data_IF_635802198926
#
_entry.id   IF_635802198926
#
_cell.length_a   1.000
_cell.length_b   1.000
_cell.length_c   1.000
_cell.angle_alpha   90.00
_cell.angle_beta   90.00
_cell.angle_gamma   90.00
#
_symmetry.space_group_name_H-M   'P 1'
#
loop_
_entity.id
_entity.type
_entity.pdbx_description
1 polymer ?
#
# COMPACT_ATOMS: atom_id res chain seq x y z
N UNK A 1 15.56 -28.43 23.18
CA UNK A 1 15.16 -27.10 23.13
C UNK A 1 16.40 -26.10 22.37
N UNK A 2 15.81 -26.48 20.70
CA UNK A 2 14.13 -25.43 19.66
C UNK A 2 15.13 -24.55 18.86
N UNK A 3 15.79 -24.95 17.89
CA UNK A 3 16.08 -23.75 16.68
C UNK A 3 14.96 -23.56 15.78
N UNK A 4 13.56 -24.16 16.15
CA UNK A 4 12.20 -23.28 16.02
C UNK A 4 12.43 -22.30 16.74
N UNK A 5 12.31 -21.79 18.16
CA UNK A 5 12.10 -20.48 18.93
C UNK A 5 12.67 -19.64 18.18
N UNK A 6 14.20 -19.74 17.90
CA UNK A 6 15.30 -18.66 17.22
C UNK A 6 14.55 -18.11 15.86
N UNK A 7 14.19 -19.17 14.78
CA UNK A 7 14.19 -18.26 13.98
C UNK A 7 12.57 -17.52 13.58
N UNK A 8 11.63 -18.02 14.72
CA UNK A 8 10.45 -17.50 14.76
C UNK A 8 10.27 -15.92 15.40
N UNK A 9 11.71 -15.96 16.41
CA UNK A 9 12.11 -14.83 17.20
C UNK A 9 12.14 -13.75 16.30
N UNK A 10 13.49 -14.49 15.12
CA UNK A 10 14.04 -13.90 14.44
C UNK A 10 12.91 -12.80 13.10
N UNK A 11 12.13 -13.64 13.11
CA UNK A 11 11.09 -13.31 12.14
C UNK A 11 10.38 -12.23 12.44
N UNK A 12 9.80 -12.50 13.29
CA UNK A 12 9.06 -11.41 13.96
C UNK A 12 9.55 -9.87 14.98
N UNK A 13 10.88 -10.27 14.55
CA UNK A 13 11.86 -8.64 15.03
C UNK A 13 12.20 -7.88 14.10
N UNK A 14 12.39 -8.51 12.45
CA UNK A 14 12.35 -8.00 11.69
C UNK A 14 10.86 -7.72 10.87
N UNK A 15 10.00 -8.28 11.02
CA UNK A 15 7.99 -7.78 10.82
C UNK A 15 8.13 -6.23 11.86
N UNK A 16 8.58 -6.55 13.35
CA UNK A 16 8.92 -5.09 14.22
C UNK A 16 9.64 -3.82 13.83
N UNK A 17 10.46 -4.06 13.27
CA UNK A 17 11.80 -3.08 12.68
C UNK A 17 10.92 -2.44 11.36
N UNK A 18 10.30 -3.46 10.50
CA UNK A 18 9.62 -2.83 9.31
C UNK A 18 8.67 -1.64 9.36
N UNK A 19 7.93 -2.12 10.93
CA UNK A 19 6.85 -1.55 10.77
C UNK A 19 7.15 -0.27 11.59
N UNK A 20 8.22 -0.33 12.83
CA UNK A 20 9.22 1.19 13.17
C UNK A 20 9.53 2.03 12.03
N UNK A 21 10.14 1.91 11.37
CA UNK A 21 10.75 2.17 9.58
C UNK A 21 9.25 2.59 9.05
N UNK A 22 8.24 2.23 8.93
CA UNK A 22 7.18 2.48 8.03
C UNK A 22 6.02 3.58 9.25
N UNK A 23 6.26 3.23 10.21
CA UNK A 23 5.53 4.76 10.99
C UNK A 23 6.67 6.12 11.02
N UNK A 24 8.14 6.00 11.26
CA UNK A 24 9.12 6.71 11.25
C UNK A 24 8.66 7.97 10.07
N UNK A 25 8.59 6.85 8.69
CA UNK A 25 8.49 7.46 7.53
C UNK A 25 7.49 8.70 7.97
N UNK A 26 5.79 7.91 7.95
CA UNK A 26 4.51 8.16 8.19
C UNK A 26 4.83 9.94 9.32
N UNK A 27 5.42 9.63 10.21
CA UNK A 27 5.58 10.39 11.26
C UNK A 27 6.61 11.97 10.91
N UNK A 28 7.45 11.72 9.32
CA UNK A 28 8.46 12.52 9.15
C UNK A 28 8.55 13.77 8.32
N UNK A 29 7.91 14.57 9.09
CA UNK A 29 7.59 15.87 8.55
C UNK A 29 8.45 17.05 7.82
N UNK A 30 9.65 16.22 7.20
CA UNK A 30 10.98 16.70 6.32
C UNK A 30 10.45 16.18 4.71
N UNK A 31 9.53 15.72 4.82
CA UNK A 31 9.09 14.92 3.53
C UNK A 31 8.17 15.96 2.37
N UNK A 32 8.58 16.62 1.61
CA UNK A 32 7.94 16.50 0.49
C UNK A 32 6.61 15.42 0.09
N UNK A 33 5.55 15.55 -0.38
CA UNK A 33 4.39 15.54 -0.69
C UNK A 33 4.36 15.85 -1.71
N UNK A 34 4.39 14.93 -2.96
CA UNK A 34 4.18 15.60 -4.39
C UNK A 34 3.01 14.57 -4.99
N UNK A 35 1.78 15.23 -5.58
CA UNK A 35 0.74 14.74 -5.87
C UNK A 35 0.49 14.57 -7.20
N UNK A 36 0.17 13.34 -8.03
CA UNK A 36 0.29 13.11 -9.70
C UNK A 36 -1.00 12.56 -9.95
N UNK A 37 -1.74 13.08 -10.48
CA UNK A 37 -3.69 12.38 -11.41
C UNK A 37 -2.67 11.89 -12.65
N UNK A 38 -2.70 10.76 -12.49
CA UNK A 38 -1.99 9.68 -13.83
C UNK A 38 -3.36 9.77 -14.88
N UNK A 39 -4.27 9.37 -14.47
CA UNK A 39 -5.30 9.03 -15.73
C UNK A 39 -6.68 9.83 -14.61
N UNK A 40 -8.12 9.91 -14.94
CA UNK A 40 -9.00 10.13 -13.99
C UNK A 40 -9.59 9.15 -13.23
N UNK A 41 -8.88 8.01 -13.14
CA UNK A 41 -9.30 6.84 -12.43
C UNK A 41 -7.99 6.94 -11.36
N UNK A 42 -6.84 7.28 -11.36
CA UNK A 42 -5.87 7.25 -10.87
C UNK A 42 -4.86 7.99 -10.51
N UNK A 43 -4.70 8.53 -9.13
CA UNK A 43 -3.72 9.14 -8.59
C UNK A 43 -2.33 8.56 -7.92
N UNK A 44 -0.98 9.29 -7.79
CA UNK A 44 -0.11 8.87 -7.37
C UNK A 44 0.15 9.89 -6.26
N UNK A 45 0.51 9.66 -5.08
CA UNK A 45 0.83 10.43 -4.06
C UNK A 45 2.46 9.41 -3.25
N UNK A 46 3.56 10.89 -3.22
CA UNK A 46 4.98 10.61 -3.33
C UNK A 46 5.78 11.20 -2.25
N UNK A 47 5.87 10.55 -1.28
CA UNK A 47 6.64 11.30 -0.23
C UNK A 47 8.60 10.79 -0.23
N UNK A 48 9.21 12.22 -0.70
CA UNK A 48 9.84 12.25 -1.20
C UNK A 48 10.90 13.13 -0.04
N UNK A 49 12.60 12.85 -0.39
CA UNK A 49 13.38 14.01 0.15
C UNK A 49 14.34 14.23 -0.94
N UNK A 50 14.86 15.48 -1.25
CA UNK A 50 15.44 15.29 -2.40
C UNK A 50 15.13 14.53 -3.91
N UNK A 51 16.11 13.84 -3.97
CA UNK A 51 15.89 12.71 -5.53
C UNK A 51 15.48 11.34 -4.85
N UNK A 52 15.10 11.18 -3.11
CA UNK A 52 15.29 9.71 -2.74
C UNK A 52 13.31 9.69 -2.09
N UNK A 53 12.77 8.70 -2.42
CA UNK A 53 11.33 8.28 -2.30
C UNK A 53 11.51 6.93 -1.22
N UNK A 54 10.31 7.84 -0.15
CA UNK A 54 10.43 7.05 0.95
C UNK A 54 8.90 6.43 0.91
N UNK A 55 7.92 7.16 0.40
CA UNK A 55 6.61 6.25 0.31
C UNK A 55 6.06 6.75 -0.98
N UNK A 56 5.05 5.96 -1.65
CA UNK A 56 4.52 5.78 -2.71
C UNK A 56 3.00 5.35 -2.21
N UNK A 57 1.66 6.27 -2.62
CA UNK A 57 0.69 5.44 -2.38
C UNK A 57 0.16 5.82 -4.30
N UNK A 58 -0.36 4.72 -4.39
CA UNK A 58 -0.87 4.98 -5.54
C UNK A 58 -2.55 4.10 -5.34
N UNK A 59 -3.75 4.99 -5.73
CA UNK A 59 -5.07 5.03 -5.23
C UNK A 59 -5.58 4.64 -7.09
N UNK A 60 -6.17 3.80 -6.93
CA UNK A 60 -7.04 3.40 -8.68
C UNK A 60 -8.82 3.32 -8.17
N UNK A 61 -9.47 4.39 -8.81
CA UNK A 61 -10.69 3.90 -9.00
C UNK A 61 -11.10 2.59 -9.35
N UNK A 62 -12.14 1.47 -9.02
CA UNK A 62 -12.42 0.70 -9.57
C UNK A 62 -14.48 0.61 -9.61
N UNK A 63 -14.62 0.42 -10.71
CA UNK A 63 -16.61 -0.24 -10.09
C UNK A 63 -16.54 -0.36 -8.71
N UNK A 64 -17.76 0.27 -7.96
CA UNK A 64 -17.80 0.98 -6.91
C UNK A 64 -17.08 0.74 -5.35
N UNK A 65 -15.65 1.09 -5.78
CA UNK A 65 -14.55 1.21 -5.17
C UNK A 65 -13.28 2.05 -5.46
N UNK A 66 -12.31 1.62 -4.20
CA UNK A 66 -10.99 2.00 -5.02
C UNK A 66 -9.70 0.72 -4.75
N UNK A 67 -8.93 0.81 -4.69
CA UNK A 67 -7.58 0.08 -4.80
C UNK A 67 -6.81 1.05 -4.42
N UNK A 68 -6.00 0.55 -3.09
CA UNK A 68 -4.99 1.61 -2.59
C UNK A 68 -3.58 0.14 -2.73
N UNK A 69 -2.47 1.15 -2.94
CA UNK A 69 -1.35 0.51 -3.22
C UNK A 69 -0.70 1.91 -2.37
N UNK A 70 0.01 1.58 -0.99
CA UNK A 70 0.91 1.69 -0.08
C UNK A 70 2.56 0.87 -0.03
N UNK A 71 3.63 2.16 -1.11
CA UNK A 71 4.76 1.11 -0.52
C UNK A 71 5.42 1.93 0.31
N UNK A 72 6.25 1.53 0.77
CA UNK A 72 7.40 1.82 2.06
C UNK A 72 8.63 1.62 1.64
N UNK A 73 9.98 2.63 1.51
CA UNK A 73 11.01 2.28 0.66
C UNK A 73 11.82 2.81 1.90
N UNK A 74 12.84 2.62 2.14
CA UNK A 74 14.08 2.33 2.63
C UNK A 74 15.53 2.52 1.91
N UNK A 75 16.15 3.67 1.44
CA UNK A 75 16.80 4.20 0.33
C UNK A 75 16.07 3.61 -0.88
N UNK A 76 16.45 3.03 -2.00
CA UNK A 76 15.89 2.47 -2.96
C UNK A 76 15.05 1.06 -3.24
N UNK A 77 14.64 0.58 -1.77
CA UNK A 77 14.04 -0.92 -2.07
C UNK A 77 13.10 -0.29 -1.06
N UNK A 78 11.48 -1.21 -1.83
CA UNK A 78 10.55 -1.56 -0.94
C UNK A 78 10.88 -2.79 0.51
N UNK A 79 10.36 -2.19 1.57
CA UNK A 79 10.59 -2.98 2.90
C UNK A 79 9.38 -3.28 3.25
N UNK A 80 8.06 -2.46 2.98
CA UNK A 80 6.85 -2.96 3.10
C UNK A 80 5.47 -2.38 1.97
N UNK A 81 4.82 -2.99 2.12
CA UNK A 81 3.62 -2.94 0.44
C UNK A 81 2.40 -3.61 1.66
N UNK A 82 1.62 -2.68 1.60
CA UNK A 82 0.08 -2.64 1.68
C UNK A 82 -1.21 -2.57 0.60
N UNK A 83 -1.57 -3.11 0.37
CA UNK A 83 -2.53 -3.37 -1.10
C UNK A 83 -4.27 -3.72 0.00
N UNK A 84 -5.14 -2.64 -0.32
CA UNK A 84 -6.62 -2.70 -0.38
C UNK A 84 -7.28 -2.23 -1.08
N UNK A 85 -8.34 -3.25 -0.80
CA UNK A 85 -9.71 -2.97 -1.40
C UNK A 85 -10.92 -2.29 -0.31
N UNK A 86 -11.33 -0.98 -0.70
CA UNK A 86 -12.41 -0.43 -0.20
C UNK A 86 -13.64 -0.33 -1.05
N UNK A 87 -15.00 -0.83 -0.99
CA UNK A 87 -16.14 -0.67 -1.39
C UNK A 87 -16.95 0.26 -0.83
N UNK A 88 -17.36 1.18 -1.60
CA UNK A 88 -18.50 2.13 -1.95
C UNK A 88 -19.98 1.13 -1.40
N UNK A 89 -20.26 1.27 -0.75
CA UNK A 89 -21.47 0.66 -0.32
C UNK A 89 -23.17 2.07 -0.40
N UNK A 90 -23.08 1.74 -1.86
CA UNK A 90 -24.75 2.56 -2.21
C UNK A 90 -25.87 2.01 -1.40
N UNK A 91 -26.55 2.97 -0.76
CA UNK A 91 -27.67 2.87 -0.19
C UNK A 91 -28.25 2.40 -1.57
N UNK A 92 -28.75 1.16 -1.62
CA UNK A 92 -29.80 0.80 -2.82
C UNK A 92 -31.01 1.15 -2.72
N UNK A 93 -31.26 1.77 -1.46
CA UNK A 93 -32.57 2.84 -1.36
C UNK A 93 -32.85 4.32 -2.16
N UNK A 94 -33.13 4.67 -2.96
CA UNK A 94 -33.50 6.07 -3.36
C UNK A 94 -33.83 6.81 -2.31
N UNK A 95 -34.40 6.15 -1.44
CA UNK A 95 -34.99 7.26 -0.41
C UNK A 95 -33.55 8.19 0.46
N UNK A 96 -32.29 6.78 0.99
CA UNK A 96 -31.28 7.43 1.06
C UNK A 96 -30.61 8.43 0.26
N UNK A 97 -30.40 7.92 -0.84
CA UNK A 97 -29.83 9.95 -1.53
C UNK A 97 -30.65 10.64 -1.77
N UNK A 98 -31.63 10.95 -1.54
CA UNK A 98 -32.72 11.76 -1.61
C UNK A 98 -32.23 12.59 -0.16
N UNK A 99 -32.01 11.89 1.32
CA UNK A 99 -32.35 12.34 2.86
C UNK A 99 -30.80 12.38 3.21
N UNK A 100 -29.53 12.54 2.06
CA UNK A 100 -28.11 12.71 2.37
C UNK A 100 -27.27 11.94 3.24
N UNK A 101 -27.67 10.48 3.45
CA UNK A 101 -26.83 9.59 4.21
C UNK A 101 -25.55 9.33 3.53
N UNK A 102 -24.40 9.32 4.44
CA UNK A 102 -23.19 8.44 4.00
C UNK A 102 -22.72 8.08 3.60
N UNK A 103 -21.71 7.62 1.94
CA UNK A 103 -21.55 6.36 1.37
C UNK A 103 -20.25 5.71 2.71
N UNK A 104 -21.11 4.46 3.29
CA UNK A 104 -20.05 3.99 4.23
C UNK A 104 -19.17 3.45 2.93
N UNK A 105 -17.76 3.70 3.33
CA UNK A 105 -16.77 2.97 2.85
C UNK A 105 -16.11 1.56 3.75
N UNK A 106 -16.53 0.99 3.18
CA UNK A 106 -15.68 -0.57 4.04
C UNK A 106 -14.54 -1.09 3.44
N UNK A 107 -13.61 -1.38 4.13
CA UNK A 107 -12.16 -2.25 3.97
C UNK A 107 -12.37 -3.83 3.46
N UNK A 108 -12.71 -4.29 2.60
CA UNK A 108 -13.10 -5.81 2.24
C UNK A 108 -12.11 -6.77 2.44
N UNK A 109 -10.74 -5.81 1.94
CA UNK A 109 -9.24 -6.79 1.77
C UNK A 109 -8.66 -6.07 2.18
N UNK A 110 -7.27 -6.24 2.21
CA UNK A 110 -5.95 -6.33 2.87
C UNK A 110 -5.08 -6.82 2.86
N UNK A 111 -4.09 -7.18 2.14
CA UNK A 111 -2.94 -7.61 1.75
C UNK A 111 -1.68 -6.63 2.79
N UNK A 112 -1.14 -6.99 3.46
CA UNK A 112 0.68 -6.43 4.14
C UNK A 112 1.33 -7.12 3.45
N UNK A 113 2.35 -6.86 2.71
CA UNK A 113 3.96 -7.67 2.44
C UNK A 113 4.86 -6.82 3.24
N UNK A 114 5.72 -7.64 4.35
CA UNK A 114 6.75 -7.54 4.60
C UNK A 114 8.13 -7.86 4.12
N UNK A 115 8.44 -7.01 3.15
CA UNK A 115 9.67 -7.55 2.39
C UNK A 115 10.90 -7.81 3.04
N UNK A 116 11.59 -8.89 3.80
CA UNK A 116 12.59 -9.16 4.37
C UNK A 116 13.96 -9.21 3.55
N UNK A 117 13.91 -10.06 2.45
CA UNK A 117 14.85 -9.59 1.38
C UNK A 117 14.70 -9.23 -0.13
N UNK A 118 14.41 -8.26 -0.27
CA UNK A 118 13.78 -7.39 -1.87
C UNK A 118 14.49 -8.49 -2.72
N UNK A 119 16.23 -8.55 -2.86
CA UNK A 119 16.93 -9.08 -3.92
C UNK A 119 16.93 -10.20 -4.08
N UNK A 120 16.35 -11.67 -2.92
CA UNK A 120 15.97 -12.70 -2.57
C UNK A 120 14.64 -13.02 -3.13
N UNK A 121 13.52 -12.00 -3.24
CA UNK A 121 12.56 -12.07 -3.23
C UNK A 121 11.71 -12.62 -2.34
N UNK A 122 11.91 -12.25 -0.87
CA UNK A 122 11.78 -13.16 0.37
C UNK A 122 10.55 -12.07 1.16
N UNK A 123 9.47 -12.63 1.36
CA UNK A 123 8.67 -11.48 2.15
C UNK A 123 7.79 -12.90 3.26
N UNK A 124 7.04 -12.00 4.22
CA UNK A 124 6.13 -12.34 4.94
C UNK A 124 4.58 -11.82 4.40
N UNK A 125 3.73 -12.63 3.98
CA UNK A 125 2.30 -11.79 3.74
C UNK A 125 1.60 -11.92 4.46
N UNK A 126 0.76 -11.33 5.07
CA UNK A 126 -0.63 -11.07 6.16
C UNK A 126 -1.49 -10.54 5.03
N UNK A 127 -2.84 -11.65 4.84
CA UNK A 127 -3.89 -11.27 4.85
C UNK A 127 -4.99 -11.08 5.38
N UNK A 128 -5.64 -10.45 4.97
CA UNK A 128 -7.32 -10.31 5.80
C UNK A 128 -8.38 -9.60 4.75
N UNK A 129 -9.60 -10.36 5.13
CA UNK A 129 -10.80 -10.15 4.40
C UNK A 129 -11.12 -10.85 2.96
N UNK A 130 -11.40 -10.55 1.78
CA UNK A 130 -11.29 -10.89 0.76
C UNK A 130 -11.85 -9.75 -0.48
N UNK A 131 -11.16 -10.02 -1.53
CA UNK A 131 -11.88 -8.73 -2.90
C UNK A 131 -12.77 -9.34 -3.24
N UNK A 132 -13.35 -7.91 -3.98
CA UNK A 132 -14.23 -8.00 -4.26
C UNK A 132 -14.28 -8.63 -5.81
N UNK A 133 -13.23 -8.71 -6.28
CA UNK A 133 -12.46 -9.58 -7.58
C UNK A 133 -11.40 -9.97 -7.85
N UNK A 134 -11.19 -11.48 -8.07
CA UNK A 134 -9.67 -12.18 -7.84
C UNK A 134 -8.88 -11.21 -8.72
N UNK A 135 -9.13 -10.35 -10.01
CA UNK A 135 -8.55 -9.52 -11.01
C UNK A 135 -7.74 -8.20 -9.88
N UNK A 136 -8.63 -8.29 -9.08
CA UNK A 136 -8.29 -6.99 -8.23
C UNK A 136 -6.78 -6.75 -7.69
N UNK A 137 -6.38 -7.94 -7.03
CA UNK A 137 -5.63 -8.34 -6.32
C UNK A 137 -4.29 -8.67 -7.06
N UNK A 138 -3.46 -8.23 -6.85
CA UNK A 138 -1.81 -9.09 -7.52
C UNK A 138 -0.69 -8.65 -6.39
N UNK A 139 -0.21 -10.15 -5.61
CA UNK A 139 0.63 -10.42 -5.07
C UNK A 139 2.10 -10.44 -5.90
N UNK A 140 2.11 -9.71 -7.30
CA UNK A 140 3.43 -10.16 -7.66
C UNK A 140 4.11 -8.28 -7.38
N UNK A 141 5.75 -8.98 -6.94
CA UNK A 141 6.78 -7.82 -6.72
C UNK A 141 6.88 -7.12 -7.57
N UNK A 142 6.74 -7.69 -8.96
CA UNK A 142 6.60 -6.75 -10.49
C UNK A 142 5.49 -5.79 -10.31
N UNK A 143 4.50 -5.90 -10.31
CA UNK A 143 3.72 -4.70 -10.04
C UNK A 143 4.16 -3.58 -9.26
N UNK A 144 4.57 -3.41 -8.02
CA UNK A 144 5.16 -2.65 -7.32
C UNK A 144 6.66 -2.25 -7.91
N UNK A 145 7.27 -2.49 -8.95
CA UNK A 145 8.41 -2.17 -9.75
C UNK A 145 7.86 -0.90 -10.40
N UNK A 146 6.91 -1.21 -11.34
CA UNK A 146 6.55 -0.65 -12.11
C UNK A 146 5.79 0.59 -11.44
N UNK A 147 5.51 0.47 -10.83
CA UNK A 147 4.43 1.56 -9.30
C UNK A 147 5.96 2.81 -9.11
N UNK A 148 7.21 1.95 -8.51
CA UNK A 148 8.48 2.46 -8.22
C UNK A 148 8.86 3.33 -9.36
N UNK A 149 9.44 2.73 -10.05
CA UNK A 149 9.79 3.23 -11.64
C UNK A 149 9.11 4.69 -12.29
N UNK A 150 7.73 5.00 -12.26
CA UNK A 150 6.68 5.24 -12.08
C UNK A 150 7.09 7.14 -11.40
N UNK A 151 7.31 6.63 -9.98
CA UNK A 151 7.04 7.17 -9.41
C UNK A 151 8.71 8.25 -9.43
N UNK A 152 9.56 7.66 -9.85
CA UNK A 152 10.90 7.95 -9.77
C UNK A 152 10.99 9.15 -11.17
N UNK A 153 10.47 8.56 -11.88
CA UNK A 153 10.48 9.69 -13.32
C UNK A 153 9.72 10.66 -13.06
N UNK A 154 8.25 10.95 -12.18
CA UNK A 154 7.66 12.11 -11.99
C UNK A 154 8.04 12.98 -11.08
N UNK A 155 9.30 12.41 -10.08
CA UNK A 155 9.59 13.01 -9.28
C UNK A 155 10.90 14.16 -9.56
N UNK A 156 11.66 13.55 -11.24
CA UNK A 156 13.03 14.04 -11.56
C UNK A 156 12.15 14.75 -12.91
N UNK A 157 11.47 14.95 -13.16
CA UNK A 157 10.61 15.85 -14.28
C UNK A 157 10.60 17.69 -13.67
#
# INVERSE_FOLDING_TARGET
MSLIGILVFGQENKMTEIDNQSKSIDSDTELIESNFDLTNESRLKVWHKENRIFKIVQEMNVDYGEIKSEIYLVGNKPVKIIESESTNFFLTDSIAKIKGYSIDIEENFRAVSYITNWNKKQRELKVSGEPTEEKNISYELNKYIGIIRKAENLINE
#
